data_IF_060866337930
#
_entry.id   IF_060866337930
#
_cell.length_a   1.000
_cell.length_b   1.000
_cell.length_c   1.000
_cell.angle_alpha   90.00
_cell.angle_beta   90.00
_cell.angle_gamma   90.00
#
_symmetry.space_group_name_H-M   'P 1'
#
loop_
_entity.id
_entity.type
_entity.pdbx_description
1 polymer ?
#
# COMPACT_ATOMS: atom_id res chain seq x y z
N UNK A 1 -5.84 3.42 -24.14
CA UNK A 1 -4.32 3.22 -23.54
C UNK A 1 -4.06 3.79 -22.81
N UNK A 2 -4.04 5.46 -22.53
CA UNK A 2 -4.08 5.73 -21.33
C UNK A 2 -5.25 5.88 -19.68
N UNK A 3 -6.35 5.72 -20.27
CA UNK A 3 -7.84 5.35 -19.70
C UNK A 3 -7.78 3.58 -18.86
N UNK A 4 -7.37 2.76 -19.22
CA UNK A 4 -6.93 1.73 -19.44
C UNK A 4 -5.83 1.32 -18.35
N UNK A 5 -4.83 2.01 -18.76
CA UNK A 5 -3.50 2.11 -17.19
C UNK A 5 -3.82 2.79 -16.17
N UNK A 6 -4.63 3.21 -16.30
CA UNK A 6 -5.25 3.77 -15.32
C UNK A 6 -6.50 3.28 -14.13
N UNK A 7 -6.90 2.66 -14.77
CA UNK A 7 -7.91 1.75 -14.52
C UNK A 7 -7.16 0.13 -13.46
N UNK A 8 -6.34 -0.33 -13.90
CA UNK A 8 -5.61 -1.56 -13.68
C UNK A 8 -4.72 -0.74 -12.61
N UNK A 9 -4.02 0.39 -12.71
CA UNK A 9 -3.29 0.70 -11.75
C UNK A 9 -4.44 1.09 -10.50
N UNK A 10 -5.55 1.55 -10.54
CA UNK A 10 -6.57 1.85 -9.56
C UNK A 10 -7.08 0.66 -8.90
N UNK A 11 -7.40 -0.20 -9.68
CA UNK A 11 -7.23 -1.64 -9.57
C UNK A 11 -6.62 -2.23 -8.49
N UNK A 12 -5.24 -2.30 -8.91
CA UNK A 12 -4.43 -2.43 -7.61
C UNK A 12 -4.01 -1.91 -6.38
N UNK A 13 -4.32 -0.14 -6.69
CA UNK A 13 -4.35 0.35 -5.46
C UNK A 13 -5.52 -0.34 -4.64
N UNK A 14 -6.75 -0.26 -4.97
CA UNK A 14 -7.77 -1.15 -4.56
C UNK A 14 -7.26 -2.58 -3.50
N UNK A 15 -7.01 -3.00 -4.33
CA UNK A 15 -6.65 -4.27 -4.01
C UNK A 15 -5.67 -4.16 -2.91
N UNK A 16 -4.74 -3.60 -2.68
CA UNK A 16 -3.75 -3.18 -1.83
C UNK A 16 -4.11 -2.59 -0.37
N UNK A 17 -4.97 -1.45 -0.69
CA UNK A 17 -6.01 -1.01 0.22
C UNK A 17 -6.72 -1.80 1.03
N UNK A 18 -7.34 -2.67 0.78
CA UNK A 18 -8.56 -3.73 1.27
C UNK A 18 -7.43 -4.60 1.82
N UNK A 19 -6.12 -5.68 1.11
CA UNK A 19 -5.36 -6.67 1.84
C UNK A 19 -4.69 -5.78 2.75
N UNK A 20 -4.63 -4.70 3.01
CA UNK A 20 -3.46 -3.95 3.76
C UNK A 20 -4.60 -3.26 4.93
N UNK A 21 -6.01 -3.71 5.22
CA UNK A 21 -6.78 -3.10 6.08
C UNK A 21 -6.50 -1.70 5.88
N UNK A 22 -6.90 -0.75 4.69
CA UNK A 22 -7.01 0.58 4.92
C UNK A 22 -8.24 1.32 5.70
N UNK A 23 -9.12 0.60 5.76
CA UNK A 23 -10.42 0.41 5.95
C UNK A 23 -10.73 0.72 7.69
N UNK A 24 -9.82 -0.23 8.03
CA UNK A 24 -9.63 -0.33 9.81
C UNK A 24 -8.29 0.51 10.65
N UNK A 25 -7.59 1.32 9.29
CA UNK A 25 -6.52 2.00 9.36
C UNK A 25 -7.13 3.26 9.32
N UNK A 26 -8.54 4.01 8.82
CA UNK A 26 -9.31 5.21 8.70
C UNK A 26 -10.07 5.05 10.01
N UNK A 27 -11.01 3.93 10.08
CA UNK A 27 -11.28 3.93 11.49
C UNK A 27 -10.84 4.52 12.51
N UNK A 28 -9.54 3.76 13.10
CA UNK A 28 -8.91 4.19 14.36
C UNK A 28 -8.03 5.76 13.71
N UNK A 29 -7.80 6.15 12.78
CA UNK A 29 -7.92 7.51 12.83
C UNK A 29 -8.89 8.23 12.66
N UNK A 30 -10.00 7.85 12.63
CA UNK A 30 -11.36 8.94 13.35
C UNK A 30 -12.71 8.52 14.09
N UNK A 31 -11.51 7.33 15.29
CA UNK A 31 -12.18 7.15 16.64
C UNK A 31 -11.63 8.43 17.23
N UNK A 32 -12.13 8.45 18.54
CA UNK A 32 -12.05 9.45 19.80
C UNK A 32 -11.89 10.53 19.66
N UNK A 33 -12.84 11.26 18.55
CA UNK A 33 -13.20 12.60 18.14
C UNK A 33 -14.00 13.70 18.63
N UNK A 34 -14.28 13.07 20.01
CA UNK A 34 -15.72 13.70 20.54
C UNK A 34 -14.67 14.89 21.17
N UNK A 35 -14.40 15.84 21.14
CA UNK A 35 -13.98 16.73 22.37
C UNK A 35 -15.51 17.58 22.86
N UNK A 36 -15.81 17.45 24.03
CA UNK A 36 -16.80 18.54 24.52
C UNK A 36 -16.32 20.16 24.69
N UNK A 37 -17.22 21.15 23.92
CA UNK A 37 -17.63 22.36 23.31
C UNK A 37 -16.41 22.48 22.33
N UNK A 38 -16.54 21.45 21.27
CA UNK A 38 -16.41 21.88 20.17
C UNK A 38 -17.30 21.79 19.02
N UNK A 39 -17.16 23.38 18.20
CA UNK A 39 -18.60 22.90 17.42
C UNK A 39 -18.66 22.25 15.88
N UNK A 40 -19.76 21.64 15.86
CA UNK A 40 -20.03 20.26 15.22
C UNK A 40 -19.12 20.70 13.84
N UNK A 41 -18.86 21.69 13.32
CA UNK A 41 -18.61 22.53 11.82
C UNK A 41 -16.79 21.47 11.97
N UNK A 42 -16.06 22.22 13.58
CA UNK A 42 -14.73 22.22 12.91
C UNK A 42 -14.65 19.99 13.59
N UNK A 43 -15.32 19.91 14.01
CA UNK A 43 -15.52 18.27 14.27
C UNK A 43 -15.76 17.76 12.87
N UNK A 44 -16.12 18.10 11.94
CA UNK A 44 -16.00 17.34 10.46
C UNK A 44 -15.57 18.10 9.43
N UNK A 45 -14.68 19.06 9.94
CA UNK A 45 -13.30 19.49 8.82
C UNK A 45 -12.22 18.36 9.52
N UNK A 46 -11.98 18.66 10.94
CA UNK A 46 -10.94 17.33 11.53
C UNK A 46 -11.02 16.08 10.53
N UNK A 47 -12.34 15.37 11.38
CA UNK A 47 -12.56 14.32 10.36
C UNK A 47 -12.27 13.91 8.49
N UNK A 48 -12.74 15.38 7.79
CA UNK A 48 -12.00 14.91 6.57
C UNK A 48 -10.89 15.04 6.33
N UNK A 49 -10.30 15.68 7.07
CA UNK A 49 -8.72 16.28 6.88
C UNK A 49 -8.10 14.73 7.60
N UNK A 50 -8.43 14.11 8.80
CA UNK A 50 -7.68 13.22 8.63
C UNK A 50 -7.97 11.63 8.07
N UNK A 51 -9.13 11.26 7.61
CA UNK A 51 -9.34 10.40 6.53
C UNK A 51 -8.18 10.96 5.43
N UNK A 52 -8.16 12.69 4.73
CA UNK A 52 -7.63 12.89 3.46
C UNK A 52 -6.16 12.38 3.88
N UNK A 53 -5.67 12.52 5.16
CA UNK A 53 -4.10 12.39 5.11
C UNK A 53 -4.07 10.59 5.51
N UNK A 54 -5.12 10.06 5.89
CA UNK A 54 -4.82 8.67 6.22
C UNK A 54 -5.31 8.07 4.33
N UNK A 55 -5.31 8.33 3.84
CA UNK A 55 -5.11 8.00 2.55
C UNK A 55 -4.19 8.56 1.82
N UNK A 56 -3.95 9.37 2.15
CA UNK A 56 -2.62 10.36 1.19
C UNK A 56 -1.14 9.75 2.00
N UNK A 57 -1.38 9.41 3.19
CA UNK A 57 -0.28 8.49 3.50
C UNK A 57 0.14 7.11 3.01
N UNK A 58 -1.02 6.60 2.70
CA UNK A 58 -1.30 5.35 2.42
C UNK A 58 -0.91 5.05 0.75
N UNK A 59 -1.17 6.26 -0.09
CA UNK A 59 -0.56 6.27 -1.50
C UNK A 59 0.93 6.82 -1.47
N UNK A 60 1.26 7.31 -0.81
CA UNK A 60 2.35 7.89 -0.58
C UNK A 60 3.49 7.24 -0.18
N UNK A 61 3.25 6.26 0.70
CA UNK A 61 4.07 4.68 1.45
C UNK A 61 3.93 3.57 0.86
N UNK A 62 2.97 3.54 0.67
CA UNK A 62 1.68 2.01 1.12
C UNK A 62 1.78 1.19 2.32
N UNK A 63 2.05 1.77 3.01
CA UNK A 63 2.04 1.44 4.30
C UNK A 63 3.47 0.98 5.14
N UNK A 64 5.07 1.25 4.35
CA UNK A 64 6.02 0.44 4.68
C UNK A 64 6.99 1.23 5.51
N UNK A 65 6.11 2.43 6.06
CA UNK A 65 6.83 3.32 7.41
C UNK A 65 6.32 2.52 7.99
N UNK A 66 5.49 2.23 8.46
CA UNK A 66 4.89 1.46 9.61
C UNK A 66 5.84 -0.22 10.17
N UNK A 67 6.29 -0.51 8.74
CA UNK A 67 6.61 -2.10 8.62
C UNK A 67 8.40 -2.03 9.22
N UNK A 68 8.52 -3.43 10.12
CA UNK A 68 10.23 -3.54 10.54
C UNK A 68 10.72 -3.44 9.04
N UNK A 69 12.26 -2.97 9.21
CA UNK A 69 13.18 -2.82 8.25
C UNK A 69 13.28 -4.26 7.55
N UNK A 70 12.93 -5.54 7.74
CA UNK A 70 13.23 -6.43 7.33
C UNK A 70 12.20 -7.01 6.22
N UNK A 71 11.03 -6.20 6.78
CA UNK A 71 9.64 -6.45 5.58
C UNK A 71 9.70 -5.22 4.36
N UNK A 72 10.73 -4.33 4.69
CA UNK A 72 10.48 -3.28 3.47
C UNK A 72 11.14 -3.79 2.18
N UNK A 73 10.46 -3.40 1.29
CA UNK A 73 11.15 -4.03 0.03
C UNK A 73 12.57 -3.59 -0.31
N UNK A 74 13.25 -3.94 -1.43
CA UNK A 74 14.41 -2.54 -1.89
C UNK A 74 13.88 -2.12 -2.63
N UNK A 75 14.34 -1.11 -3.49
CA UNK A 75 14.32 0.19 -4.22
C UNK A 75 14.89 -0.62 -5.79
N UNK A 76 14.42 -0.64 -6.44
CA UNK A 76 14.97 -0.94 -8.22
C UNK A 76 16.36 -0.15 -8.91
N UNK A 77 16.50 0.95 -8.10
CA UNK A 77 16.78 2.04 -8.63
C UNK A 77 18.45 2.66 -7.70
N UNK A 78 19.08 3.41 -8.09
CA UNK A 78 19.72 3.72 -6.86
C UNK A 78 20.94 2.77 -6.44
N UNK A 79 21.14 2.85 -4.87
CA UNK A 79 22.01 2.13 -4.06
C UNK A 79 21.13 0.56 -3.96
N UNK A 80 19.98 0.94 -4.24
CA UNK A 80 18.95 -0.59 -4.28
C UNK A 80 18.39 -0.96 -2.67
N UNK A 81 18.85 0.24 -1.50
CA UNK A 81 18.93 0.15 -0.62
C UNK A 81 17.18 0.23 -0.16
N UNK A 82 16.34 -0.39 1.06
CA UNK A 82 15.03 -0.07 1.53
C UNK A 82 14.31 1.41 1.12
N UNK A 83 13.19 1.10 0.30
CA UNK A 83 12.68 1.80 -0.49
C UNK A 83 12.14 2.86 0.64
N UNK A 84 12.24 4.01 0.81
CA UNK A 84 11.92 5.51 1.58
C UNK A 84 12.92 5.59 2.63
N UNK A 85 13.88 4.79 2.70
CA UNK A 85 14.81 4.24 3.78
C UNK A 85 15.52 5.83 4.59
N UNK A 86 14.88 5.70 5.54
CA UNK A 86 15.04 7.04 6.17
C UNK A 86 16.70 7.56 6.24
N UNK A 87 17.26 8.66 6.09
CA UNK A 87 18.71 9.06 6.72
C UNK A 87 19.03 8.66 7.72
N UNK A 88 19.72 8.01 7.90
CA UNK A 88 20.80 7.89 9.36
C UNK A 88 20.47 8.93 10.01
N UNK A 89 20.28 8.78 11.36
CA UNK A 89 20.59 9.86 12.74
C UNK A 89 22.22 9.92 12.84
N UNK A 90 22.15 11.45 12.68
CA UNK A 90 23.92 11.99 13.49
C UNK A 90 23.92 11.38 14.52
N UNK A 91 24.97 10.45 15.13
CA UNK A 91 25.24 10.26 16.42
C UNK A 91 26.15 11.37 16.96
N UNK A 92 26.17 12.01 18.18
CA UNK A 92 27.00 12.76 18.96
C UNK A 92 27.92 13.51 18.62
N UNK A 93 27.99 14.51 17.95
CA UNK A 93 29.37 15.68 17.69
C UNK A 93 29.66 15.67 16.31
N UNK A 94 28.94 14.75 15.24
CA UNK A 94 29.53 13.53 14.25
C UNK A 94 28.73 15.20 13.12
N UNK A 95 29.47 15.49 12.17
CA UNK A 95 29.48 16.57 11.49
C UNK A 95 28.70 15.28 10.04
N UNK A 96 27.29 16.10 9.65
CA UNK A 96 27.35 15.66 8.39
C UNK A 96 27.97 15.57 7.10
N UNK A 97 28.00 14.22 6.52
CA UNK A 97 29.48 14.35 5.51
C UNK A 97 28.38 14.57 4.34
N UNK A 98 27.80 15.39 3.59
CA UNK A 98 27.78 15.79 2.35
C UNK A 98 28.38 15.38 1.11
N UNK A 99 27.52 14.44 0.22
CA UNK A 99 28.03 14.12 -0.80
C UNK A 99 28.14 15.11 -1.96
N UNK A 100 29.81 14.61 -2.65
CA UNK A 100 29.88 15.77 -3.52
C UNK A 100 29.12 16.54 -4.52
N UNK A 101 27.69 15.62 -4.57
CA UNK A 101 26.77 16.43 -5.31
C UNK A 101 25.56 16.34 -4.70
N UNK A 102 25.27 17.52 -4.94
CA UNK A 102 23.58 17.48 -4.35
C UNK A 102 22.81 16.73 -4.37
N UNK A 103 22.23 15.63 -3.57
CA UNK A 103 21.11 14.61 -3.54
C UNK A 103 19.76 14.98 -4.35
N UNK A 104 19.06 14.70 -5.05
CA UNK A 104 17.98 14.77 -5.94
C UNK A 104 16.93 14.09 -5.52
N UNK A 105 16.57 14.45 -3.87
CA UNK A 105 15.26 13.71 -3.58
C UNK A 105 13.71 13.61 -4.03
N UNK A 106 13.30 14.10 -4.83
CA UNK A 106 12.34 13.74 -5.71
C UNK A 106 12.75 12.73 -6.73
N UNK A 107 13.85 12.49 -7.84
CA UNK A 107 14.02 11.59 -8.18
C UNK A 107 14.52 10.21 -7.62
N UNK A 108 15.15 10.39 -6.41
CA UNK A 108 15.17 9.53 -5.56
C UNK A 108 13.95 8.84 -4.85
N UNK A 109 13.04 9.38 -4.47
CA UNK A 109 11.57 9.54 -3.72
C UNK A 109 10.81 8.58 -5.52
N UNK A 110 10.67 9.65 -6.33
CA UNK A 110 10.02 9.04 -7.57
C UNK A 110 10.37 7.09 -7.52
N UNK A 111 11.85 6.95 -7.78
CA UNK A 111 12.70 5.71 -7.85
C UNK A 111 12.02 4.59 -6.73
N UNK A 112 12.20 5.45 -5.54
CA UNK A 112 11.56 4.22 -4.64
C UNK A 112 9.93 3.84 -4.51
N UNK A 113 9.31 4.71 -4.99
CA UNK A 113 7.75 4.58 -5.33
C UNK A 113 7.54 3.39 -5.93
N UNK A 114 8.28 3.79 -7.33
CA UNK A 114 7.86 2.97 -8.52
C UNK A 114 8.35 1.40 -7.92
N UNK A 115 9.66 1.12 -7.11
CA UNK A 115 10.06 -0.02 -6.65
C UNK A 115 9.10 -0.50 -5.41
N UNK A 116 8.28 0.33 -4.94
CA UNK A 116 7.35 -0.07 -4.05
C UNK A 116 6.06 -0.63 -4.57
N UNK A 117 5.20 0.49 -5.54
CA UNK A 117 4.31 0.18 -6.32
C UNK A 117 4.54 -1.54 -6.89
N UNK A 118 5.67 -1.53 -7.92
CA UNK A 118 6.10 -2.90 -8.20
C UNK A 118 5.85 -4.27 -7.06
N UNK A 119 6.37 -3.82 -6.11
CA UNK A 119 6.52 -4.42 -4.49
C UNK A 119 4.81 -5.16 -4.33
N UNK A 120 4.10 -4.04 -4.38
CA UNK A 120 2.80 -4.43 -3.79
C UNK A 120 1.88 -4.86 -5.00
N UNK A 121 2.03 -4.45 -6.14
CA UNK A 121 1.06 -5.19 -7.61
C UNK A 121 1.57 -6.71 -7.44
N UNK A 122 3.16 -7.11 -7.09
CA UNK A 122 3.49 -8.37 -7.38
C UNK A 122 2.45 -9.27 -5.49
N UNK A 123 2.60 -8.99 -4.86
CA UNK A 123 1.71 -9.07 -3.38
C UNK A 123 0.43 -9.19 -3.73
N UNK A 124 -0.09 -8.23 -4.41
CA UNK A 124 -1.69 -8.40 -4.55
C UNK A 124 -1.71 -10.00 -5.47
N UNK A 125 -0.72 -10.16 -5.91
CA UNK A 125 -1.05 -11.80 -7.22
C UNK A 125 -2.10 -12.47 -5.94
N UNK A 126 -2.81 -13.11 -6.97
CA UNK A 126 -3.74 -14.00 -6.33
C UNK A 126 -4.77 -13.59 -4.73
N UNK A 127 -4.96 -12.03 -4.96
CA UNK A 127 -6.16 -11.29 -4.13
C UNK A 127 -6.65 -10.07 -5.20
N UNK A 128 -7.68 -10.55 -5.20
CA UNK A 128 -8.93 -9.65 -5.67
C UNK A 128 -9.60 -8.75 -4.81
N UNK A 129 -9.68 -7.26 -4.77
CA UNK A 129 -11.02 -6.81 -3.62
C UNK A 129 -12.39 -7.10 -4.19
N UNK A 130 -12.52 -7.67 -5.38
CA UNK A 130 -13.89 -7.66 -6.31
C UNK A 130 -14.10 -9.30 -6.14
N UNK A 131 -13.43 -10.29 -5.13
CA UNK A 131 -13.24 -11.59 -5.03
C UNK A 131 -14.80 -11.88 -4.24
N UNK A 132 -15.78 -11.81 -4.72
CA UNK A 132 -17.17 -12.80 -4.49
C UNK A 132 -17.04 -14.18 -3.81
N UNK A 133 -15.98 -15.04 -4.45
CA UNK A 133 -15.34 -16.54 -3.85
C UNK A 133 -14.31 -16.28 -2.98
N UNK A 134 -14.02 -16.66 -1.43
CA UNK A 134 -12.93 -16.78 -0.93
C UNK A 134 -11.96 -17.83 -1.67
N UNK A 135 -10.80 -17.71 -1.12
CA UNK A 135 -10.03 -18.79 -1.39
C UNK A 135 -10.51 -19.88 -1.40
N UNK A 136 -10.82 -20.62 -0.14
CA UNK A 136 -11.62 -21.97 -0.17
C UNK A 136 -12.60 -21.66 -0.57
N UNK A 137 -14.00 -20.87 -0.95
CA UNK A 137 -15.02 -20.95 -2.13
C UNK A 137 -14.60 -21.35 -3.52
N UNK A 138 -13.19 -20.89 -3.98
CA UNK A 138 -12.56 -21.10 -5.08
C UNK A 138 -11.44 -22.72 -5.45
N UNK A 139 -11.41 -23.06 -3.66
CA UNK A 139 -10.45 -24.48 -3.93
C UNK A 139 -11.77 -25.61 -4.36
N UNK A 140 -13.03 -25.49 -3.45
CA UNK A 140 -14.59 -26.29 -3.93
C UNK A 140 -14.96 -26.01 -5.36
N UNK A 141 -15.05 -24.94 -6.09
CA UNK A 141 -15.25 -24.55 -7.04
C UNK A 141 -13.94 -25.53 -8.11
N UNK A 142 -12.95 -25.03 -7.91
CA UNK A 142 -12.18 -25.83 -8.36
C UNK A 142 -12.42 -27.72 -8.43
N UNK A 143 -13.06 -27.89 -7.44
CA UNK A 143 -12.73 -29.66 -7.05
C UNK A 143 -14.63 -29.95 -7.91
N UNK A 144 -15.32 -29.18 -7.59
CA UNK A 144 -16.41 -29.22 -8.46
C UNK A 144 -16.34 -29.69 -10.37
N UNK A 145 -15.47 -28.47 -10.63
CA UNK A 145 -15.24 -28.42 -12.02
C UNK A 145 -14.15 -29.96 -12.11
N UNK A 146 -13.49 -30.49 -11.42
CA UNK A 146 -12.92 -31.67 -11.77
C UNK A 146 -13.97 -32.58 -11.81
N UNK A 147 -14.63 -32.74 -10.89
CA UNK A 147 -15.78 -33.62 -11.04
C UNK A 147 -16.75 -33.91 -12.05
N UNK A 148 -17.17 -32.62 -12.63
CA UNK A 148 -17.90 -32.15 -13.60
C UNK A 148 -16.82 -32.78 -15.16
N UNK A 149 -16.04 -32.75 -15.04
CA UNK A 149 -14.74 -32.87 -16.39
C UNK A 149 -14.47 -34.54 -16.41
N UNK A 150 -14.34 -35.32 -15.08
CA UNK A 150 -14.83 -37.12 -15.23
C UNK A 150 -15.21 -37.76 -15.77
N UNK A 151 -16.60 -36.79 -14.88
CA UNK A 151 -18.16 -38.14 -16.05
C UNK A 151 -18.40 -36.98 -17.37
N UNK A 152 -17.79 -36.22 -17.95
CA UNK A 152 -17.87 -35.66 -19.17
C UNK A 152 -16.86 -36.18 -20.09
N UNK A 153 -16.09 -37.17 -19.64
CA UNK A 153 -14.90 -37.80 -20.68
C UNK A 153 -15.69 -38.91 -21.78
N UNK A 154 -15.76 -39.02 -22.65
CA UNK A 154 -16.13 -40.17 -23.41
C UNK A 154 -15.52 -41.58 -22.85
N UNK A 155 -16.04 -42.65 -22.86
CA UNK A 155 -15.51 -43.67 -23.07
C UNK A 155 -14.42 -44.18 -24.36
#
# INVERSE_FOLDING_TARGET
MSSELINQLSEELITAATRMDLEGTLKRALAGQEQAGTRREHLMARQVLRAQLTIRDFIAWFGYLTLPPEKVPNSYVGEKNKVFMRQTPLTNDELPQLAAVAPQPGVSYLGDWLSALMSVVLDNAGHSATRDISFEHNRQLGQIISQLKQENMPC
#
